data_IF_627228938166
#
_entry.id   IF_627228938166
#
_cell.length_a   1.000
_cell.length_b   1.000
_cell.length_c   1.000
_cell.angle_alpha   90.00
_cell.angle_beta   90.00
_cell.angle_gamma   90.00
#
_symmetry.space_group_name_H-M   'P 1'
#
loop_
_entity.id
_entity.type
_entity.pdbx_description
1 polymer ?
#
# COMPACT_ATOMS: atom_id res chain seq x y z
N UNK A 1 4.14 46.28 -8.31
CA UNK A 1 5.40 45.97 -8.19
C UNK A 1 5.48 45.27 -6.39
N UNK A 2 6.27 44.36 -6.36
CA UNK A 2 6.33 43.23 -5.35
C UNK A 2 6.43 43.96 -3.84
N UNK A 3 5.97 43.30 -2.82
CA UNK A 3 6.93 42.82 -1.61
C UNK A 3 5.95 42.61 -0.57
N UNK A 4 6.01 41.48 -0.27
CA UNK A 4 6.43 39.95 -0.15
C UNK A 4 6.91 38.96 0.88
N UNK A 5 5.33 38.50 1.37
CA UNK A 5 4.75 37.93 2.30
C UNK A 5 5.19 36.78 2.73
N UNK A 6 6.69 36.60 3.11
CA UNK A 6 7.22 35.09 3.54
C UNK A 6 7.11 34.83 4.80
N UNK A 7 6.05 33.54 4.17
CA UNK A 7 5.61 32.60 5.59
C UNK A 7 6.49 31.52 5.91
N UNK A 8 7.87 32.14 6.11
CA UNK A 8 8.32 30.54 6.92
C UNK A 8 7.92 30.22 8.11
N UNK A 9 7.20 28.72 7.25
CA UNK A 9 6.48 28.08 8.57
C UNK A 9 6.70 26.85 9.18
N UNK A 10 8.57 27.02 9.49
CA UNK A 10 9.21 25.70 9.81
C UNK A 10 9.52 25.82 11.12
N UNK A 11 9.03 25.16 12.72
CA UNK A 11 8.86 25.35 13.54
C UNK A 11 9.96 24.15 13.50
N UNK A 12 11.13 24.71 13.70
CA UNK A 12 12.22 24.68 14.24
C UNK A 12 12.57 24.02 15.51
N UNK A 13 13.19 23.12 15.99
CA UNK A 13 12.69 22.60 17.20
C UNK A 13 13.60 23.28 18.37
N UNK A 14 13.88 24.42 19.07
CA UNK A 14 14.07 25.21 19.95
C UNK A 14 15.36 24.98 20.55
N UNK A 15 15.74 23.27 20.69
CA UNK A 15 16.86 22.75 21.18
C UNK A 15 18.13 23.15 21.03
N UNK A 16 17.75 23.34 19.43
CA UNK A 16 18.85 24.12 18.65
C UNK A 16 19.73 25.39 19.13
N UNK A 17 19.08 25.79 19.59
CA UNK A 17 19.11 27.33 19.94
C UNK A 17 19.33 27.78 21.39
N UNK A 18 19.01 26.75 22.53
CA UNK A 18 19.27 26.48 23.44
C UNK A 18 20.81 26.90 23.90
N UNK A 19 21.34 27.39 24.92
CA UNK A 19 22.59 27.76 24.99
C UNK A 19 23.53 26.54 25.24
N UNK A 20 24.22 26.06 25.06
CA UNK A 20 25.07 25.28 25.14
C UNK A 20 25.56 24.76 26.24
N UNK A 21 24.73 23.68 27.25
CA UNK A 21 24.95 23.62 28.34
C UNK A 21 26.75 23.78 28.47
N UNK A 22 26.75 24.05 29.78
CA UNK A 22 28.63 24.22 29.48
C UNK A 22 28.70 22.96 30.11
N UNK A 23 29.54 22.56 29.27
CA UNK A 23 30.18 21.16 29.22
C UNK A 23 31.11 21.06 30.88
N UNK A 24 30.80 20.39 32.11
CA UNK A 24 31.63 20.44 33.07
C UNK A 24 32.97 20.25 32.64
N UNK A 25 33.73 21.09 33.10
CA UNK A 25 35.39 21.42 33.02
C UNK A 25 35.80 20.49 34.29
N UNK A 26 35.63 18.89 33.92
CA UNK A 26 36.01 17.76 34.54
C UNK A 26 36.29 16.61 33.98
N UNK A 27 37.23 15.73 34.61
CA UNK A 27 37.71 14.59 33.81
C UNK A 27 35.94 13.90 33.46
N UNK A 28 35.95 13.14 32.39
CA UNK A 28 34.61 12.30 31.98
C UNK A 28 34.69 11.60 32.89
N UNK A 29 33.54 11.74 34.26
CA UNK A 29 32.83 10.50 34.73
C UNK A 29 33.26 9.30 34.21
N UNK A 30 33.79 8.01 35.10
CA UNK A 30 34.25 6.95 34.48
C UNK A 30 32.55 6.31 34.47
N UNK A 31 32.61 5.92 32.79
CA UNK A 31 31.62 5.28 32.03
C UNK A 31 31.62 3.95 32.40
N UNK A 32 30.32 3.68 33.38
CA UNK A 32 30.19 2.29 34.39
C UNK A 32 28.77 2.21 32.95
N UNK A 33 28.95 1.48 31.55
CA UNK A 33 27.62 0.77 31.47
C UNK A 33 26.55 -0.05 32.34
N UNK A 34 25.52 0.55 32.30
CA UNK A 34 24.37 -0.23 32.97
C UNK A 34 24.51 -1.95 32.44
N UNK A 35 24.60 -2.92 33.11
CA UNK A 35 24.98 -4.34 32.98
C UNK A 35 22.81 -4.61 33.42
N UNK A 36 22.30 -4.72 32.09
CA UNK A 36 20.71 -5.30 32.31
C UNK A 36 20.70 -6.20 32.01
N UNK A 37 20.01 -7.16 33.01
CA UNK A 37 19.59 -8.35 33.11
C UNK A 37 18.85 -8.86 31.91
N UNK A 38 17.91 -9.96 31.32
CA UNK A 38 16.89 -10.36 30.34
C UNK A 38 15.73 -9.68 31.83
N UNK A 39 14.57 -9.27 30.66
CA UNK A 39 13.57 -8.28 31.46
C UNK A 39 13.62 -7.45 32.10
N UNK A 40 15.42 -6.45 33.13
CA UNK A 40 15.39 -5.50 33.57
C UNK A 40 14.14 -4.66 34.19
N UNK A 41 13.49 -4.54 32.98
CA UNK A 41 12.25 -3.81 32.99
C UNK A 41 10.99 -3.84 33.39
N UNK A 42 11.01 -5.12 34.03
CA UNK A 42 10.06 -5.70 35.06
C UNK A 42 9.89 -4.82 36.39
N UNK A 43 10.89 -4.97 36.85
CA UNK A 43 11.51 -4.42 38.45
C UNK A 43 10.87 -3.05 38.26
N UNK A 44 9.93 -2.80 39.67
CA UNK A 44 9.65 -1.95 39.86
C UNK A 44 10.84 -0.66 40.04
N UNK A 45 11.41 -0.08 39.35
CA UNK A 45 12.19 1.03 39.60
C UNK A 45 11.77 2.37 39.84
N UNK A 46 11.54 2.40 41.37
CA UNK A 46 10.91 3.95 41.75
C UNK A 46 11.99 5.12 41.21
N UNK A 47 11.69 5.20 39.68
CA UNK A 47 12.51 6.37 39.10
C UNK A 47 11.46 7.52 39.27
N UNK A 48 12.35 8.81 39.84
CA UNK A 48 11.76 9.96 39.73
C UNK A 48 11.60 10.95 38.18
N UNK A 49 12.38 9.96 37.20
CA UNK A 49 11.80 10.47 36.51
C UNK A 49 10.78 9.92 35.15
N UNK A 50 10.37 11.05 35.09
CA UNK A 50 8.49 10.48 33.89
C UNK A 50 9.11 9.42 32.61
N UNK A 51 10.08 10.51 32.16
CA UNK A 51 10.71 10.14 30.65
C UNK A 51 11.01 8.11 30.83
N UNK A 52 12.37 7.74 31.80
CA UNK A 52 12.31 6.60 32.04
C UNK A 52 10.90 5.77 32.41
N UNK A 53 10.06 6.32 33.62
CA UNK A 53 9.10 5.26 33.61
C UNK A 53 8.35 5.31 32.08
N UNK A 54 7.92 6.07 31.33
CA UNK A 54 7.47 5.71 30.30
C UNK A 54 7.89 4.87 29.18
N UNK A 55 9.39 5.10 29.44
CA UNK A 55 10.37 4.02 28.86
C UNK A 55 10.56 2.82 28.95
N UNK A 56 10.29 1.98 30.23
CA UNK A 56 10.30 1.05 30.71
C UNK A 56 8.58 0.60 30.42
N UNK A 57 7.45 1.55 30.60
CA UNK A 57 6.45 0.89 30.06
C UNK A 57 5.92 0.67 28.88
N UNK A 58 6.96 1.37 27.90
CA UNK A 58 7.11 0.92 26.43
C UNK A 58 7.86 -0.06 26.17
N UNK A 59 8.41 -0.45 26.69
CA UNK A 59 9.48 -2.00 26.45
C UNK A 59 8.58 -2.71 27.07
N UNK A 60 7.36 -2.82 28.16
CA UNK A 60 6.48 -3.99 28.94
C UNK A 60 5.49 -4.04 27.63
N UNK A 61 5.25 -2.95 26.88
CA UNK A 61 4.19 -3.31 25.64
C UNK A 61 5.04 -4.14 24.71
N UNK A 62 6.03 -3.46 24.28
CA UNK A 62 6.58 -3.73 23.07
C UNK A 62 6.70 -5.77 23.30
N UNK A 63 7.29 -6.05 24.98
CA UNK A 63 8.00 -7.59 25.00
C UNK A 63 6.01 -8.25 25.09
N UNK A 64 4.99 -7.82 25.58
CA UNK A 64 3.31 -7.83 24.88
C UNK A 64 3.88 -8.16 23.86
N UNK A 65 3.29 -7.20 23.07
CA UNK A 65 3.38 -7.39 21.52
C UNK A 65 3.70 -8.33 21.60
N UNK A 66 5.59 -8.50 21.53
CA UNK A 66 6.39 -10.13 21.18
C UNK A 66 5.64 -11.36 21.46
N UNK A 67 4.57 -11.41 22.69
CA UNK A 67 3.99 -12.46 23.23
C UNK A 67 2.73 -12.97 22.81
N UNK A 68 2.48 -11.81 21.96
CA UNK A 68 0.93 -12.14 21.25
C UNK A 68 -0.26 -11.72 22.05
N UNK A 69 0.27 -11.31 23.39
CA UNK A 69 -0.93 -10.50 24.71
C UNK A 69 -1.10 -9.14 24.17
N UNK A 70 -1.87 -9.19 22.86
CA UNK A 70 -2.29 -7.55 22.43
C UNK A 70 -3.12 -6.71 22.91
N UNK A 71 -3.77 -7.24 23.59
CA UNK A 71 -4.86 -6.43 24.69
C UNK A 71 -4.11 -5.90 25.48
N UNK A 72 -2.83 -6.42 26.40
CA UNK A 72 -2.06 -6.06 27.30
C UNK A 72 -1.14 -5.33 26.94
N UNK A 73 -0.52 -5.51 25.59
CA UNK A 73 0.38 -4.41 24.79
C UNK A 73 -0.20 -3.04 24.34
N UNK A 74 -1.49 -3.22 23.99
CA UNK A 74 -2.77 -1.88 24.14
C UNK A 74 -2.67 -1.48 24.92
N UNK A 75 -2.65 -1.89 26.35
CA UNK A 75 -3.20 -1.56 27.52
C UNK A 75 -1.92 -0.14 28.06
N UNK A 76 -0.49 -0.95 28.38
CA UNK A 76 0.76 -0.55 28.22
C UNK A 76 0.82 0.65 27.47
N UNK A 77 0.89 0.76 25.92
CA UNK A 77 0.73 1.93 25.15
C UNK A 77 -0.50 3.12 25.22
N UNK A 78 -1.32 2.45 25.80
CA UNK A 78 -1.97 3.63 26.15
C UNK A 78 -2.26 4.13 27.43
N UNK A 79 -1.33 3.60 28.34
CA UNK A 79 -0.99 4.28 29.63
C UNK A 79 0.29 4.74 29.48
N UNK A 80 0.27 5.00 28.45
CA UNK A 80 1.77 6.19 28.05
C UNK A 80 1.22 7.36 27.51
N UNK A 81 0.39 7.41 26.64
CA UNK A 81 -0.18 8.21 25.87
C UNK A 81 -0.99 9.33 26.66
N UNK A 82 -1.42 8.52 27.61
CA UNK A 82 -2.70 9.80 28.53
C UNK A 82 -1.08 10.59 29.62
N UNK A 83 -0.02 9.78 29.97
CA UNK A 83 1.27 10.55 30.59
C UNK A 83 2.06 11.27 29.66
N UNK A 84 1.97 10.98 28.33
CA UNK A 84 2.98 11.17 27.57
C UNK A 84 3.22 12.84 27.25
N UNK A 85 4.23 13.83 27.37
CA UNK A 85 4.62 15.39 27.29
C UNK A 85 4.09 15.43 25.72
N UNK A 86 3.03 16.70 25.35
CA UNK A 86 2.91 16.95 24.29
C UNK A 86 3.98 17.15 23.27
N UNK A 87 5.34 17.43 23.46
CA UNK A 87 6.51 17.76 23.05
C UNK A 87 6.79 16.46 22.89
N UNK A 88 7.00 15.29 23.30
CA UNK A 88 7.75 14.02 23.34
C UNK A 88 7.49 13.41 21.42
N UNK A 89 7.20 13.78 20.27
CA UNK A 89 6.69 13.49 19.69
C UNK A 89 7.34 11.77 18.95
N UNK A 90 8.18 11.85 19.21
CA UNK A 90 9.46 10.40 18.59
C UNK A 90 8.76 9.17 19.64
N UNK A 91 8.87 9.70 20.97
CA UNK A 91 8.24 8.45 21.45
C UNK A 91 6.38 7.99 21.12
N UNK A 92 5.92 9.62 21.21
CA UNK A 92 4.34 9.00 20.27
C UNK A 92 4.03 8.71 19.48
N UNK A 93 4.95 8.74 18.32
CA UNK A 93 4.96 8.22 17.49
C UNK A 93 5.06 6.91 16.89
N UNK A 94 6.08 6.32 18.32
CA UNK A 94 6.31 4.88 18.51
C UNK A 94 4.94 4.12 19.00
N UNK A 95 4.82 5.06 20.35
CA UNK A 95 3.33 4.24 20.94
C UNK A 95 2.82 4.13 19.89
N UNK A 96 1.97 5.35 19.23
CA UNK A 96 1.12 5.34 18.61
C UNK A 96 1.04 4.19 17.26
N UNK A 97 2.18 3.74 16.55
CA UNK A 97 2.46 2.90 15.73
C UNK A 97 2.04 1.67 16.07
N UNK A 98 2.72 0.97 17.62
CA UNK A 98 2.22 0.25 18.53
C UNK A 98 1.08 0.08 19.22
N UNK A 99 0.16 0.77 18.95
CA UNK A 99 -1.58 0.69 19.23
C UNK A 99 -1.98 0.00 18.15
N UNK A 100 -1.37 0.96 16.92
CA UNK A 100 -2.08 0.30 15.40
C UNK A 100 -2.05 -0.83 14.75
N UNK A 101 -0.87 -1.33 15.68
CA UNK A 101 -0.57 -2.96 15.46
C UNK A 101 -1.41 -3.66 16.06
N UNK A 102 -1.07 -3.50 17.09
CA UNK A 102 -2.21 -4.16 18.50
C UNK A 102 -4.10 -4.21 18.07
N UNK A 103 -4.32 -3.16 17.80
CA UNK A 103 -5.43 -3.07 17.18
C UNK A 103 -5.75 -3.52 16.03
N UNK A 104 -5.00 -3.83 14.58
CA UNK A 104 -4.92 -4.60 13.52
C UNK A 104 -4.91 -5.75 14.39
N UNK A 105 -4.15 -6.60 14.90
CA UNK A 105 -4.08 -7.86 15.49
C UNK A 105 -5.42 -8.16 16.14
N UNK A 106 -5.91 -7.43 17.12
CA UNK A 106 -7.32 -7.29 17.99
C UNK A 106 -8.54 -7.33 16.69
N UNK A 107 -8.51 -7.02 15.42
CA UNK A 107 -9.47 -6.98 14.85
C UNK A 107 -10.08 -6.08 14.44
N UNK A 108 -9.66 -4.26 15.44
CA UNK A 108 -10.28 -3.57 15.31
C UNK A 108 -9.08 -2.60 14.31
N UNK A 109 -9.95 -3.18 13.02
CA UNK A 109 -8.95 -2.15 11.75
C UNK A 109 -9.31 -1.06 11.42
N UNK A 110 -10.60 -0.39 11.79
CA UNK A 110 -11.11 1.08 11.66
C UNK A 110 -9.97 1.86 12.42
N UNK A 111 -9.63 1.83 13.73
CA UNK A 111 -9.11 2.51 14.57
C UNK A 111 -7.59 2.56 14.09
N UNK A 112 -6.93 1.29 13.79
CA UNK A 112 -5.55 1.04 13.70
C UNK A 112 -5.36 1.89 12.19
N UNK A 113 -6.37 1.77 11.19
CA UNK A 113 -6.38 3.04 9.99
C UNK A 113 -6.42 4.25 10.39
N UNK A 114 -7.63 4.66 11.43
CA UNK A 114 -7.49 5.98 11.93
C UNK A 114 -6.09 6.50 12.41
N UNK A 115 -5.63 5.68 13.21
CA UNK A 115 -4.39 6.28 13.80
C UNK A 115 -3.15 6.34 12.32
N UNK A 116 -3.19 5.12 11.71
CA UNK A 116 -2.60 4.87 10.56
C UNK A 116 -2.29 6.30 9.36
N UNK A 117 -3.26 7.00 9.28
CA UNK A 117 -3.80 7.85 8.61
C UNK A 117 -3.32 9.54 9.58
N UNK A 118 -3.51 9.43 10.18
CA UNK A 118 -2.73 10.81 11.46
C UNK A 118 -1.68 10.61 11.27
N UNK A 119 -0.66 9.42 11.37
CA UNK A 119 0.69 9.90 11.78
C UNK A 119 0.97 9.81 9.91
N UNK A 120 0.25 9.49 8.80
CA UNK A 120 0.63 9.72 7.47
C UNK A 120 1.34 11.48 7.46
N UNK A 121 -0.22 12.00 7.93
CA UNK A 121 -0.40 13.26 7.91
C UNK A 121 0.66 14.12 8.40
N UNK A 122 1.25 13.60 9.95
CA UNK A 122 2.24 14.16 10.60
C UNK A 122 3.56 13.71 10.17
N UNK A 123 4.13 12.77 9.11
CA UNK A 123 5.08 12.45 8.77
C UNK A 123 6.14 13.35 8.13
N UNK A 124 6.82 13.76 8.77
CA UNK A 124 7.72 14.71 8.55
C UNK A 124 9.40 14.79 8.20
N UNK A 125 9.44 13.33 7.39
CA UNK A 125 10.43 12.90 6.62
C UNK A 125 10.53 11.81 6.14
N UNK A 126 10.60 11.08 4.93
CA UNK A 126 10.82 9.89 4.13
C UNK A 126 10.83 8.90 5.08
N UNK A 127 11.69 8.63 6.34
CA UNK A 127 11.49 7.66 7.23
C UNK A 127 10.46 7.10 7.75
N UNK A 128 9.94 8.21 8.42
CA UNK A 128 8.93 8.16 9.04
C UNK A 128 7.44 7.68 8.21
N UNK A 129 7.41 8.38 7.14
CA UNK A 129 6.30 7.98 5.60
C UNK A 129 6.71 6.51 5.32
N UNK A 130 7.75 6.01 5.09
CA UNK A 130 7.87 5.12 5.01
C UNK A 130 7.64 3.46 6.12
N UNK A 131 7.76 4.06 7.67
CA UNK A 131 7.29 3.24 8.63
C UNK A 131 5.88 3.15 8.49
N UNK A 132 5.12 4.53 8.35
CA UNK A 132 3.48 4.26 8.23
C UNK A 132 3.03 3.39 7.43
N UNK A 133 3.56 3.84 5.72
CA UNK A 133 3.17 3.00 4.65
C UNK A 133 3.46 1.60 4.79
N UNK A 134 4.43 0.97 5.24
CA UNK A 134 4.53 -0.63 6.01
C UNK A 134 3.32 -0.42 7.16
N UNK A 135 3.05 0.02 8.15
CA UNK A 135 1.97 0.09 8.56
C UNK A 135 0.67 -0.44 7.92
N UNK A 136 0.41 0.50 7.35
CA UNK A 136 -1.01 0.43 6.73
C UNK A 136 -1.07 -0.89 5.66
N UNK A 137 0.26 -1.04 4.72
CA UNK A 137 0.32 -2.47 4.27
C UNK A 137 -0.03 -3.72 5.01
N UNK A 138 0.51 -3.65 6.45
CA UNK A 138 0.16 -4.53 7.28
C UNK A 138 -1.32 -4.93 7.65
N UNK A 139 -2.03 -3.56 7.93
CA UNK A 139 -3.41 -3.17 8.09
C UNK A 139 -4.22 -3.78 6.76
N UNK A 140 -3.86 -2.89 6.24
CA UNK A 140 -4.54 -4.05 4.78
C UNK A 140 -4.52 -4.94 4.02
N UNK A 141 -3.47 -5.75 4.24
CA UNK A 141 -3.15 -6.96 4.13
C UNK A 141 -3.47 -7.87 4.74
N UNK A 142 -3.91 -7.66 6.52
CA UNK A 142 -4.68 -8.50 7.19
C UNK A 142 -6.57 -8.46 6.73
N UNK A 143 -6.42 -6.99 6.09
CA UNK A 143 -8.51 -6.82 5.91
C UNK A 143 -8.43 -7.66 4.17
N UNK A 144 -7.79 -8.55 3.34
CA UNK A 144 -7.55 -8.98 2.42
C UNK A 144 -7.68 -7.78 1.10
N UNK A 145 -7.52 -6.52 1.71
CA UNK A 145 -7.72 -5.38 0.88
C UNK A 145 -6.77 -4.81 -0.44
N UNK A 146 -7.01 -6.24 -1.13
CA UNK A 146 -6.02 -6.00 -2.21
C UNK A 146 -5.99 -5.03 -3.25
N UNK A 147 -6.38 -4.19 -3.10
CA UNK A 147 -6.28 -2.55 -4.23
C UNK A 147 -5.73 -2.13 -3.05
N UNK A 148 -6.35 -1.57 -1.80
CA UNK A 148 -5.44 -0.65 -1.11
C UNK A 148 -4.10 -1.30 -0.83
N UNK A 149 -3.39 -2.38 -1.02
CA UNK A 149 -2.33 -2.79 -0.49
C UNK A 149 -1.30 -3.15 -1.89
N UNK A 150 -2.39 -3.27 -3.05
CA UNK A 150 -1.52 -2.72 -4.52
C UNK A 150 -0.86 -0.85 -3.70
N UNK A 151 -1.79 -0.08 -3.19
CA UNK A 151 -1.88 0.96 -3.87
C UNK A 151 -0.80 1.58 -2.62
N UNK A 152 -0.73 0.82 -1.43
CA UNK A 152 0.36 1.32 -0.36
C UNK A 152 1.74 0.57 -1.04
N UNK A 153 2.03 -0.29 -2.16
CA UNK A 153 2.89 -0.81 -2.44
C UNK A 153 3.59 0.18 -3.53
N UNK A 154 2.99 0.79 -4.20
CA UNK A 154 3.24 1.73 -5.19
C UNK A 154 3.55 2.68 -4.44
N UNK A 155 2.74 3.29 -3.14
CA UNK A 155 3.48 4.72 -2.41
C UNK A 155 4.67 4.27 -2.00
N UNK A 156 5.35 3.28 -1.45
CA UNK A 156 6.67 2.50 -0.98
C UNK A 156 7.79 2.79 -2.16
N UNK A 157 7.35 2.33 -3.29
CA UNK A 157 8.07 2.00 -4.41
C UNK A 157 8.43 3.60 -4.64
N UNK A 158 7.52 4.25 -4.89
CA UNK A 158 7.77 5.88 -5.10
C UNK A 158 8.61 6.26 -4.61
N UNK A 159 8.62 6.23 -3.71
CA UNK A 159 10.08 6.62 -2.04
C UNK A 159 10.84 5.80 -2.51
N UNK A 160 11.07 4.76 -2.78
CA UNK A 160 12.19 3.88 -2.53
C UNK A 160 12.11 2.76 -4.07
N UNK A 161 12.20 3.21 -4.93
CA UNK A 161 12.61 2.67 -6.23
C UNK A 161 13.25 1.86 -6.56
N UNK A 162 14.41 1.54 -5.48
CA UNK A 162 15.32 0.62 -5.92
C UNK A 162 15.32 -0.64 -4.45
N UNK A 163 13.94 -0.64 -4.09
CA UNK A 163 14.23 -1.59 -3.09
C UNK A 163 13.50 -2.60 -3.60
N UNK A 164 14.22 -3.82 -4.00
CA UNK A 164 13.98 -5.24 -4.68
C UNK A 164 12.31 -5.47 -4.05
N UNK A 165 12.65 -5.86 -2.62
CA UNK A 165 11.09 -6.39 -1.93
C UNK A 165 10.41 -5.66 -1.91
N UNK A 166 9.89 -4.84 -1.80
CA UNK A 166 8.52 -3.48 -2.38
C UNK A 166 7.84 -4.22 -3.57
N UNK A 167 9.43 -4.12 -4.74
CA UNK A 167 8.82 -5.05 -5.98
C UNK A 167 8.11 -6.10 -6.22
N UNK A 168 8.64 -7.04 -5.34
CA UNK A 168 8.27 -8.52 -5.26
C UNK A 168 6.84 -8.50 -4.52
N UNK A 169 6.59 -8.02 -3.47
CA UNK A 169 5.12 -7.77 -3.05
C UNK A 169 4.53 -7.21 -3.87
N UNK A 170 4.54 -6.43 -4.37
CA UNK A 170 3.67 -5.50 -5.57
C UNK A 170 3.04 -6.78 -6.60
N UNK A 171 4.35 -7.53 -7.42
CA UNK A 171 3.97 -8.83 -8.24
C UNK A 171 3.45 -9.58 -7.54
N UNK A 172 3.64 -10.00 -6.22
CA UNK A 172 2.64 -11.16 -5.34
C UNK A 172 1.33 -10.39 -5.70
N UNK A 173 1.24 -9.59 -4.99
CA UNK A 173 -0.29 -8.86 -4.82
C UNK A 173 -1.02 -8.70 -6.14
N UNK A 174 -0.45 -8.44 -7.39
CA UNK A 174 -0.54 -8.36 -9.05
C UNK A 174 -1.56 -9.82 -8.95
N UNK A 175 -0.50 -10.72 -8.99
CA UNK A 175 -1.01 -12.22 -8.95
C UNK A 175 -2.09 -12.59 -8.11
N UNK A 176 -1.79 -12.15 -6.91
CA UNK A 176 -3.24 -12.57 -6.36
C UNK A 176 -4.60 -11.77 -6.73
N UNK A 177 -4.54 -10.84 -7.45
CA UNK A 177 -5.69 -9.89 -7.72
C UNK A 177 -6.42 -10.68 -8.99
N UNK A 178 -5.51 -11.96 -10.05
CA UNK A 178 -5.63 -12.32 -11.26
C UNK A 178 -7.47 -13.17 -10.83
N UNK A 179 -7.04 -14.52 -9.54
CA UNK A 179 -7.97 -15.21 -9.09
C UNK A 179 -9.31 -14.41 -8.40
N UNK A 180 -9.35 -13.06 -7.68
CA UNK A 180 -10.36 -12.08 -7.25
C UNK A 180 -11.17 -12.10 -8.11
N UNK A 181 -10.49 -11.06 -9.43
CA UNK A 181 -10.86 -10.88 -10.41
C UNK A 181 -11.79 -12.28 -11.00
N UNK A 182 -11.30 -13.34 -11.57
CA UNK A 182 -12.28 -14.34 -12.06
C UNK A 182 -13.26 -14.86 -11.15
N UNK A 183 -12.82 -14.89 -9.84
CA UNK A 183 -14.25 -15.24 -8.91
C UNK A 183 -15.06 -13.59 -8.99
N UNK A 184 -15.02 -12.77 -9.08
CA UNK A 184 -15.92 -11.51 -8.81
C UNK A 184 -16.86 -11.76 -10.21
N UNK A 185 -15.85 -11.76 -11.65
CA UNK A 185 -16.56 -12.35 -12.76
C UNK A 185 -17.56 -13.37 -13.03
N UNK A 186 -17.36 -14.44 -11.94
CA UNK A 186 -17.97 -15.67 -11.83
C UNK A 186 -18.99 -15.11 -11.23
N UNK A 187 -19.47 -14.70 -10.52
CA UNK A 187 -20.60 -14.14 -9.59
C UNK A 187 -21.90 -13.50 -10.04
N UNK A 188 -21.24 -12.56 -10.79
CA UNK A 188 -21.40 -11.54 -11.76
C UNK A 188 -22.36 -12.36 -12.83
N UNK A 189 -22.23 -13.45 -13.39
CA UNK A 189 -22.54 -14.02 -14.46
C UNK A 189 -23.67 -14.46 -13.67
N UNK A 190 -23.60 -15.21 -12.51
CA UNK A 190 -24.78 -16.16 -11.73
C UNK A 190 -26.01 -14.91 -11.89
N UNK A 191 -26.23 -13.64 -11.38
CA UNK A 191 -27.00 -12.67 -11.40
C UNK A 191 -27.65 -12.50 -11.76
N UNK A 192 -27.12 -12.66 -13.26
CA UNK A 192 -27.99 -12.27 -14.73
C UNK A 192 -28.54 -13.59 -15.14
N UNK A 193 -28.50 -14.57 -14.90
CA UNK A 193 -29.16 -16.16 -15.64
C UNK A 193 -30.65 -16.74 -14.83
N UNK A 194 -30.98 -15.88 -13.93
CA UNK A 194 -32.42 -16.06 -13.59
C UNK A 194 -33.39 -14.89 -13.70
N UNK A 195 -34.21 -15.00 -14.58
CA UNK A 195 -35.46 -14.50 -15.23
C UNK A 195 -36.16 -15.32 -16.58
N UNK A 196 -36.08 -16.48 -16.51
CA UNK A 196 -37.45 -17.09 -17.03
C UNK A 196 -37.65 -18.27 -16.34
N UNK A 197 -38.76 -18.59 -15.51
CA UNK A 197 -39.81 -19.52 -15.63
C UNK A 197 -40.73 -19.33 -15.04
N UNK A 198 -41.50 -18.73 -15.50
CA UNK A 198 -42.84 -18.58 -15.41
C UNK A 198 -43.70 -19.67 -14.47
N UNK A 199 -44.15 -20.20 -13.65
CA UNK A 199 -45.08 -21.21 -13.24
C UNK A 199 -45.56 -21.05 -11.86
N UNK A 200 -46.93 -20.58 -11.61
CA UNK A 200 -47.75 -20.42 -10.67
C UNK A 200 -48.22 -21.57 -9.63
N UNK A 201 -47.49 -21.56 -8.16
CA UNK A 201 -48.34 -22.07 -7.52
C UNK A 201 -48.16 -21.09 -6.56
N UNK A 202 -49.73 -20.96 -5.63
CA UNK A 202 -49.91 -20.30 -4.49
C UNK A 202 -49.44 -20.71 -3.31
N UNK A 203 -49.08 -19.61 -1.96
CA UNK A 203 -49.34 -19.12 -0.65
C UNK A 203 -49.23 -20.09 0.34
N UNK A 204 -48.61 -20.09 1.16
CA UNK A 204 -48.90 -19.55 2.55
C UNK A 204 -47.92 -19.11 3.44
N UNK A 205 -47.99 -17.77 3.51
CA UNK A 205 -47.26 -17.09 5.04
C UNK A 205 -47.49 -17.36 6.34
N UNK A 206 -47.18 -17.32 7.66
CA UNK A 206 -47.19 -16.24 8.30
C UNK A 206 -45.08 -15.65 9.14
N UNK A 207 -45.10 -15.06 9.00
CA UNK A 207 -44.88 -13.87 10.15
C UNK A 207 -43.79 -14.57 11.08
N UNK A 208 -42.65 -13.80 11.66
CA UNK A 208 -42.76 -12.59 11.77
C UNK A 208 -40.98 -12.44 12.59
N UNK A 209 -40.46 -11.18 12.41
CA UNK A 209 -39.02 -10.72 13.80
C UNK A 209 -37.81 -10.57 12.85
N UNK A 210 -37.48 -9.27 11.96
CA UNK A 210 -37.23 -8.03 12.93
C UNK A 210 -35.61 -8.42 13.45
N UNK A 211 -34.58 -7.53 13.20
CA UNK A 211 -34.56 -6.57 12.54
C UNK A 211 -32.66 -6.26 12.17
N UNK A 212 -31.93 -6.02 11.28
CA UNK A 212 -31.11 -5.01 11.42
C UNK A 212 -30.36 -4.66 10.05
N UNK A 213 -30.84 -3.17 9.45
CA UNK A 213 -30.65 -2.73 8.34
C UNK A 213 -29.39 -1.84 8.28
N UNK A 214 -28.10 -2.19 7.53
CA UNK A 214 -27.25 -0.99 7.24
C UNK A 214 -26.89 -1.03 5.93
N UNK A 215 -27.09 0.60 5.49
CA UNK A 215 -27.67 1.19 4.58
C UNK A 215 -26.95 2.25 4.59
N UNK A 216 -26.11 2.63 3.75
CA UNK A 216 -25.25 3.81 3.13
C UNK A 216 -26.48 4.47 2.02
N UNK A 217 -26.12 6.05 1.99
CA UNK A 217 -27.11 6.34 0.91
C UNK A 217 -25.96 6.72 -0.20
N UNK A 218 -26.13 6.36 -1.40
CA UNK A 218 -25.52 7.37 -2.61
C UNK A 218 -26.64 8.67 -3.14
N UNK A 219 -26.39 9.62 -3.73
CA UNK A 219 -27.15 10.51 -4.16
C UNK A 219 -26.34 10.63 -5.78
N UNK A 220 -28.06 11.45 -6.63
CA UNK A 220 -28.07 11.92 -7.29
C UNK A 220 -27.88 11.06 -8.98
N UNK A 221 -28.38 11.61 -9.79
CA UNK A 221 -30.50 11.75 -9.95
C UNK A 221 -30.61 11.05 -11.34
N UNK A 222 -31.72 11.35 -11.46
CA UNK A 222 -32.59 10.22 -12.56
C UNK A 222 -32.81 11.51 -13.90
N UNK A 223 -32.67 11.27 -15.10
CA UNK A 223 -32.71 12.23 -16.29
C UNK A 223 -33.77 11.08 -17.32
N UNK A 224 -34.79 11.22 -17.65
CA UNK A 224 -35.79 11.34 -18.93
C UNK A 224 -36.02 9.44 -19.25
N UNK A 225 -37.52 9.04 -18.70
CA UNK A 225 -38.47 8.43 -19.25
C UNK A 225 -38.34 8.59 -21.02
N UNK A 226 -38.67 7.30 -22.15
CA UNK A 226 -39.55 7.35 -23.23
C UNK A 226 -40.17 6.30 -23.19
N UNK A 227 -41.18 5.89 -24.02
CA UNK A 227 -42.39 4.91 -23.82
C UNK A 227 -42.49 3.80 -23.69
N UNK A 228 -43.25 3.17 -23.45
CA UNK A 228 -43.89 2.14 -23.22
C UNK A 228 -44.61 2.14 -24.96
N UNK A 229 -44.27 1.01 -25.96
CA UNK A 229 -45.17 0.69 -27.39
C UNK A 229 -44.75 -0.57 -27.80
N UNK A 230 -45.82 -1.35 -27.43
CA UNK A 230 -45.75 -2.86 -28.01
C UNK A 230 -44.91 -3.25 -29.88
N UNK A 231 -44.22 -4.08 -29.83
CA UNK A 231 -44.65 -5.05 -30.97
C UNK A 231 -43.97 -6.25 -31.10
N UNK A 232 -44.15 -7.24 -31.01
CA UNK A 232 -43.78 -8.60 -31.60
C UNK A 232 -43.12 -8.45 -32.44
N UNK A 233 -41.66 -8.88 -32.81
CA UNK A 233 -40.29 -9.34 -33.60
C UNK A 233 -39.55 -8.95 -33.57
N UNK A 234 -38.57 -9.71 -32.09
CA UNK A 234 -37.26 -9.39 -32.12
C UNK A 234 -36.45 -10.53 -31.34
N UNK A 235 -36.80 -11.85 -30.77
CA UNK A 235 -35.87 -12.59 -30.63
C UNK A 235 -34.59 -12.55 -30.89
N UNK A 236 -34.60 -12.65 -32.79
CA UNK A 236 -33.09 -12.81 -33.42
C UNK A 236 -32.32 -11.79 -33.04
N UNK A 237 -32.60 -10.32 -32.76
CA UNK A 237 -31.94 -9.07 -32.96
C UNK A 237 -31.48 -9.06 -31.59
N UNK A 238 -32.02 -9.55 -30.72
CA UNK A 238 -31.59 -8.78 -29.25
C UNK A 238 -31.28 -10.32 -28.75
N UNK A 239 -31.07 -11.21 -28.99
CA UNK A 239 -30.05 -12.38 -28.78
C UNK A 239 -28.87 -12.26 -29.62
N UNK A 240 -28.59 -11.38 -30.74
CA UNK A 240 -27.54 -11.22 -31.62
C UNK A 240 -26.99 -9.74 -30.43
N UNK A 241 -27.29 -8.85 -30.12
CA UNK A 241 -27.21 -8.07 -29.23
C UNK A 241 -26.68 -8.57 -27.93
N UNK A 242 -27.68 -9.24 -27.15
CA UNK A 242 -26.78 -9.56 -26.10
C UNK A 242 -25.50 -10.89 -26.27
N UNK A 243 -25.19 -11.48 -27.51
CA UNK A 243 -24.09 -11.85 -27.54
C UNK A 243 -23.02 -11.49 -27.61
N UNK A 244 -23.33 -10.40 -28.85
CA UNK A 244 -21.78 -9.15 -28.99
C UNK A 244 -22.16 -8.19 -27.75
N UNK A 245 -22.61 -8.11 -26.52
CA UNK A 245 -22.55 -7.62 -25.36
C UNK A 245 -21.63 -8.76 -24.51
N UNK A 246 -22.00 -10.02 -24.39
CA UNK A 246 -21.45 -10.65 -23.45
C UNK A 246 -19.91 -11.64 -24.59
N UNK A 247 -19.85 -11.29 -25.82
CA UNK A 247 -18.86 -11.34 -26.03
C UNK A 247 -17.85 -10.11 -25.99
N UNK A 248 -18.00 -9.26 -25.91
CA UNK A 248 -17.35 -7.76 -25.53
C UNK A 248 -17.03 -7.62 -24.15
N UNK A 249 -18.05 -8.27 -23.43
CA UNK A 249 -17.18 -8.37 -21.92
C UNK A 249 -16.46 -9.46 -21.71
N UNK A 250 -16.50 -10.16 -22.63
CA UNK A 250 -15.75 -11.18 -22.14
C UNK A 250 -14.35 -11.31 -22.71
N UNK A 251 -13.83 -10.44 -24.20
CA UNK A 251 -12.83 -9.94 -24.06
C UNK A 251 -12.12 -8.64 -23.57
N UNK A 252 -12.94 -7.83 -23.17
CA UNK A 252 -12.63 -6.87 -22.10
C UNK A 252 -11.84 -7.90 -20.96
N UNK A 253 -12.56 -9.14 -20.12
CA UNK A 253 -12.05 -9.73 -19.21
C UNK A 253 -10.59 -9.76 -18.88
N UNK A 254 -10.26 -10.65 -20.74
CA UNK A 254 -9.28 -11.03 -21.16
C UNK A 254 -8.22 -10.31 -20.58
N UNK A 255 -8.79 -9.40 -21.57
CA UNK A 255 -7.45 -7.94 -21.56
C UNK A 255 -6.71 -7.68 -20.25
N UNK A 256 -7.97 -7.44 -19.26
CA UNK A 256 -7.49 -7.30 -17.78
C UNK A 256 -6.97 -7.92 -17.25
N UNK A 257 -7.13 -9.27 -17.09
CA UNK A 257 -6.72 -10.28 -17.02
C UNK A 257 -4.84 -10.26 -17.47
N UNK A 258 -4.71 -10.76 -18.83
CA UNK A 258 -3.63 -10.26 -19.83
C UNK A 258 -2.49 -9.09 -18.87
N UNK A 259 -3.53 -7.99 -18.70
CA UNK A 259 -2.99 -6.58 -17.98
C UNK A 259 -2.36 -6.88 -16.62
N UNK A 260 -2.68 -7.51 -15.88
CA UNK A 260 -2.62 -7.62 -14.40
C UNK A 260 -1.17 -8.77 -14.64
N UNK A 261 -1.52 -9.47 -15.20
CA UNK A 261 -0.36 -11.17 -15.31
C UNK A 261 1.05 -9.80 -15.66
N UNK A 262 0.83 -9.25 -16.71
CA UNK A 262 1.93 -8.10 -17.72
C UNK A 262 2.61 -7.37 -16.21
N UNK A 263 1.91 -6.74 -15.29
CA UNK A 263 2.05 -5.76 -14.46
C UNK A 263 2.51 -6.79 -13.21
N UNK A 264 2.55 -8.20 -13.27
CA UNK A 264 3.07 -8.98 -12.52
C UNK A 264 4.53 -9.29 -12.35
N UNK A 265 4.83 -9.44 -13.71
CA UNK A 265 5.50 -10.13 -14.56
C UNK A 265 6.89 -9.36 -14.72
N UNK A 266 6.55 -7.65 -15.12
CA UNK A 266 7.44 -6.53 -15.21
C UNK A 266 7.50 -6.59 -13.50
N UNK A 267 6.91 -6.42 -12.33
CA UNK A 267 7.29 -6.08 -10.87
C UNK A 267 8.23 -7.71 -10.60
N UNK A 268 7.91 -8.56 -11.01
CA UNK A 268 9.32 -9.58 -10.69
C UNK A 268 10.09 -9.91 -11.12
N UNK A 269 10.10 -8.88 -12.83
CA UNK A 269 11.85 -8.43 -13.89
C UNK A 269 12.27 -7.90 -12.95
N UNK A 270 11.75 -6.03 -12.71
CA UNK A 270 12.39 -5.25 -11.89
C UNK A 270 12.79 -5.75 -10.65
N UNK A 271 12.50 -6.72 -10.09
CA UNK A 271 12.70 -7.26 -8.51
C UNK A 271 13.92 -7.67 -8.99
N UNK A 272 14.17 -8.60 -9.42
CA UNK A 272 15.10 -10.20 -9.93
C UNK A 272 16.27 -8.98 -10.56
N UNK A 273 16.23 -7.81 -11.49
CA UNK A 273 17.31 -6.94 -11.59
C UNK A 273 17.88 -6.29 -10.57
N UNK A 274 16.98 -5.30 -9.48
CA UNK A 274 17.55 -5.17 -8.16
C UNK A 274 17.97 -6.13 -7.72
N UNK A 275 17.58 -7.20 -7.30
CA UNK A 275 18.26 -7.98 -6.74
C UNK A 275 19.81 -8.12 -7.25
N UNK A 276 20.02 -8.51 -8.36
CA UNK A 276 21.21 -8.68 -9.52
C UNK A 276 22.19 -7.28 -8.75
N UNK A 277 21.60 -6.26 -9.02
CA UNK A 277 22.59 -4.82 -9.09
C UNK A 277 23.15 -5.06 -7.62
N UNK A 278 22.49 -5.40 -6.61
CA UNK A 278 22.86 -5.21 -5.13
C UNK A 278 23.79 -6.48 -4.84
N UNK A 279 23.42 -7.35 -5.47
CA UNK A 279 24.26 -8.96 -5.29
C UNK A 279 25.78 -8.58 -5.11
N UNK A 280 26.72 -7.78 -5.72
CA UNK A 280 28.26 -8.05 -5.28
C UNK A 280 28.27 -6.90 -3.70
N UNK A 281 28.01 -6.63 -3.63
CA UNK A 281 27.59 -6.14 -2.31
C UNK A 281 27.27 -6.81 -0.79
N UNK A 282 26.79 -7.86 -1.30
CA UNK A 282 25.83 -8.69 -0.05
C UNK A 282 26.68 -9.78 -0.06
N UNK A 283 27.24 -10.43 1.44
CA UNK A 283 27.63 -11.47 1.91
C UNK A 283 26.77 -12.54 2.78
N UNK A 284 26.93 -13.97 3.31
CA UNK A 284 26.24 -14.76 3.64
C UNK A 284 24.87 -14.71 3.78
N UNK A 285 23.96 -14.67 5.03
CA UNK A 285 22.79 -14.92 4.69
C UNK A 285 21.60 -14.10 4.16
N UNK A 286 22.65 -12.40 3.45
CA UNK A 286 21.80 -11.66 2.66
C UNK A 286 21.79 -12.06 1.57
N UNK A 287 23.09 -12.61 0.67
CA UNK A 287 23.39 -13.17 0.04
C UNK A 287 22.57 -14.32 -1.09
N UNK A 288 22.45 -15.38 0.31
CA UNK A 288 21.81 -16.33 0.42
C UNK A 288 20.03 -16.14 -0.11
N UNK A 289 19.63 -15.06 0.94
CA UNK A 289 18.32 -14.70 0.56
C UNK A 289 18.12 -14.56 -1.11
N UNK A 290 19.15 -13.64 -1.23
CA UNK A 290 19.13 -12.71 -2.40
C UNK A 290 18.71 -14.36 -3.56
N UNK A 291 19.67 -14.74 -4.03
CA UNK A 291 19.94 -15.77 -4.51
C UNK A 291 18.74 -16.55 -4.81
N UNK A 292 18.30 -17.06 -3.60
CA UNK A 292 16.93 -17.83 -3.21
C UNK A 292 15.92 -17.16 -4.30
N UNK A 293 15.43 -15.85 -3.85
CA UNK A 293 14.66 -15.01 -3.80
C UNK A 293 14.40 -15.17 -5.72
N UNK A 294 15.61 -14.81 -6.32
CA UNK A 294 15.83 -14.71 -7.93
C UNK A 294 15.66 -16.58 -8.31
N UNK A 295 15.64 -17.38 -7.33
CA UNK A 295 15.22 -18.68 -8.13
C UNK A 295 13.55 -18.72 -7.95
N UNK A 296 13.14 -18.45 -6.93
CA UNK A 296 11.75 -18.23 -6.66
C UNK A 296 11.09 -17.57 -7.63
N UNK A 297 11.42 -16.16 -8.02
CA UNK A 297 11.12 -15.16 -9.45
C UNK A 297 11.29 -16.64 -10.97
N UNK A 298 12.06 -16.82 -10.67
CA UNK A 298 12.62 -17.70 -12.01
C UNK A 298 11.12 -18.62 -12.57
N UNK A 299 10.99 -19.72 -11.59
CA UNK A 299 10.13 -20.39 -11.29
C UNK A 299 8.69 -19.92 -10.97
N UNK A 300 8.28 -18.90 -10.79
CA UNK A 300 6.92 -18.43 -10.72
C UNK A 300 7.23 -17.67 -12.58
N UNK A 301 8.22 -17.05 -13.05
CA UNK A 301 7.83 -16.28 -14.30
C UNK A 301 7.64 -17.64 -15.33
N UNK A 302 8.30 -19.10 -15.10
CA UNK A 302 7.40 -20.06 -15.84
C UNK A 302 5.92 -20.33 -16.13
N UNK A 303 5.59 -20.03 -15.30
CA UNK A 303 4.01 -19.66 -15.30
C UNK A 303 3.49 -18.88 -16.00
N UNK A 304 4.01 -17.65 -16.39
CA UNK A 304 3.23 -16.55 -17.42
C UNK A 304 3.30 -16.89 -18.67
N UNK A 305 3.83 -17.73 -19.97
CA UNK A 305 3.58 -17.85 -20.48
C UNK A 305 3.88 -16.71 -21.79
N UNK A 306 4.73 -15.65 -21.08
CA UNK A 306 5.14 -14.86 -22.49
C UNK A 306 5.99 -15.40 -23.39
N UNK A 307 6.81 -14.73 -24.17
CA UNK A 307 7.60 -15.14 -25.57
C UNK A 307 8.83 -14.41 -24.68
N UNK A 308 10.19 -15.14 -24.84
CA UNK A 308 11.38 -14.37 -25.14
C UNK A 308 11.68 -13.13 -25.53
N UNK A 309 11.16 -12.48 -26.31
CA UNK A 309 11.62 -11.26 -26.68
C UNK A 309 10.33 -10.31 -25.86
N UNK A 310 9.71 -10.72 -25.09
CA UNK A 310 8.53 -9.92 -24.41
C UNK A 310 9.07 -9.76 -23.03
N UNK A 311 9.46 -10.88 -22.54
CA UNK A 311 10.45 -10.82 -21.35
C UNK A 311 11.97 -9.96 -21.80
N UNK A 312 12.39 -9.87 -22.62
CA UNK A 312 13.57 -9.08 -22.99
C UNK A 312 12.80 -7.70 -22.61
N UNK A 313 11.92 -7.38 -23.57
CA UNK A 313 11.80 -5.80 -23.99
C UNK A 313 11.15 -5.23 -22.23
N UNK A 314 10.32 -5.70 -21.38
CA UNK A 314 10.11 -5.88 -20.41
C UNK A 314 11.31 -5.89 -19.49
N UNK A 315 12.25 -6.71 -19.64
CA UNK A 315 13.38 -6.00 -18.43
C UNK A 315 14.49 -5.14 -18.98
N UNK A 316 14.30 -4.58 -20.15
CA UNK A 316 15.11 -3.11 -20.87
C UNK A 316 14.28 -2.29 -19.81
N UNK A 317 12.73 -1.74 -20.43
CA UNK A 317 12.07 -1.20 -19.54
C UNK A 317 12.36 -1.29 -18.22
N UNK A 318 12.08 -1.81 -17.72
CA UNK A 318 11.96 -2.15 -15.86
C UNK A 318 13.56 -2.59 -16.05
N UNK A 319 14.52 -1.78 -16.63
CA UNK A 319 15.97 -1.85 -16.01
C UNK A 319 16.64 -0.29 -16.43
N UNK A 320 15.87 0.51 -17.21
CA UNK A 320 16.55 1.53 -18.32
C UNK A 320 17.41 2.56 -16.91
N UNK A 321 16.12 2.56 -16.11
CA UNK A 321 16.98 3.53 -14.45
C UNK A 321 18.23 3.34 -13.27
N UNK A 322 18.19 1.44 -13.85
CA UNK A 322 19.12 0.86 -13.28
C UNK A 322 20.83 1.25 -13.68
N UNK A 323 21.42 1.86 -13.06
CA UNK A 323 22.97 2.50 -13.03
C UNK A 323 23.65 0.72 -13.22
N UNK A 324 24.53 1.32 -14.22
CA UNK A 324 25.86 -0.60 -14.29
C UNK A 324 26.31 -0.85 -13.10
N UNK A 325 26.68 0.23 -12.36
CA UNK A 325 27.78 -0.20 -11.25
C UNK A 325 27.37 0.49 -9.90
N UNK A 326 26.90 -0.04 -8.95
CA UNK A 326 26.85 0.61 -7.65
C UNK A 326 27.69 1.95 -7.49
N UNK A 327 27.40 2.89 -7.23
CA UNK A 327 28.10 4.28 -6.60
C UNK A 327 28.17 3.54 -4.72
N UNK A 328 29.42 4.03 -4.31
CA UNK A 328 29.38 3.75 -3.17
C UNK A 328 28.85 5.04 -2.70
N UNK A 329 27.03 4.98 -2.41
CA UNK A 329 26.50 5.95 -2.17
C UNK A 329 26.72 6.69 -0.61
N UNK A 330 27.21 8.36 -0.73
CA UNK A 330 27.05 8.62 0.35
C UNK A 330 25.49 9.06 0.70
N UNK A 331 25.23 8.32 1.76
CA UNK A 331 23.24 8.71 2.58
C UNK A 331 23.05 10.19 2.29
N UNK A 332 22.38 10.01 1.24
CA UNK A 332 21.04 11.27 0.94
C UNK A 332 21.18 11.70 2.54
N UNK A 333 21.66 13.09 2.96
CA UNK A 333 21.29 13.18 4.42
C UNK A 333 19.60 13.24 4.60
N UNK A 334 18.49 12.70 5.80
CA UNK A 334 17.37 12.76 5.95
C UNK A 334 17.37 14.03 6.15
N UNK A 335 16.86 14.65 5.03
CA UNK A 335 16.39 15.89 5.43
C UNK A 335 15.07 16.15 5.43
N UNK A 336 14.44 16.70 6.58
CA UNK A 336 13.19 17.12 6.91
C UNK A 336 12.47 18.42 5.94
N UNK A 337 11.30 17.19 5.15
CA UNK A 337 11.07 17.99 3.88
C UNK A 337 9.37 17.98 4.58
N UNK A 338 9.12 19.20 4.55
CA UNK A 338 7.21 19.60 5.13
C UNK A 338 6.90 18.20 4.46
N UNK A 339 5.31 17.93 5.39
CA UNK A 339 4.31 16.81 4.99
C UNK A 339 3.90 17.38 3.32
N UNK A 340 3.85 18.43 3.05
CA UNK A 340 3.08 18.56 1.77
C UNK A 340 4.11 18.00 0.55
N UNK A 341 5.53 18.11 0.62
CA UNK A 341 6.76 17.75 -0.09
C UNK A 341 6.71 16.41 0.16
N UNK A 342 6.68 15.71 1.24
CA UNK A 342 6.50 14.41 1.21
C UNK A 342 5.41 13.79 0.49
N UNK A 343 4.28 14.85 0.44
CA UNK A 343 3.04 13.80 -0.40
C UNK A 343 3.23 13.80 -1.64
N UNK A 344 4.61 14.73 -2.63
CA UNK A 344 4.12 14.98 -3.79
C UNK A 344 5.98 13.89 -4.08
N UNK A 345 6.35 13.37 -3.03
CA UNK A 345 7.30 12.31 -3.51
C UNK A 345 6.70 10.93 -3.99
N UNK A 346 5.26 11.09 -3.25
CA UNK A 346 4.44 9.82 -3.43
C UNK A 346 3.97 9.47 -5.07
N UNK A 347 3.26 8.72 -5.22
CA UNK A 347 2.15 8.95 -6.12
C UNK A 347 0.58 8.85 -6.20
N UNK A 348 0.69 9.96 -6.56
CA UNK A 348 -1.05 10.37 -5.73
C UNK A 348 -2.03 9.43 -5.99
N UNK A 349 -2.03 8.58 -7.66
CA UNK A 349 -3.15 7.55 -8.01
C UNK A 349 -2.13 6.61 -8.39
N UNK A 350 -2.91 5.49 -8.52
CA UNK A 350 -2.84 4.49 -8.96
C UNK A 350 -1.82 4.06 -10.43
N UNK A 351 -3.20 4.89 -11.07
CA UNK A 351 -2.55 5.70 -12.59
C UNK A 351 -1.70 6.39 -13.00
N UNK A 352 -0.97 6.97 -12.03
CA UNK A 352 0.70 7.95 -12.02
C UNK A 352 1.73 7.00 -11.89
N UNK A 353 0.56 6.11 -11.04
CA UNK A 353 2.47 5.06 -10.85
C UNK A 353 2.12 4.00 -11.81
N UNK A 354 1.13 3.66 -12.59
CA UNK A 354 1.18 2.50 -13.69
C UNK A 354 1.78 3.57 -14.89
N UNK A 355 1.50 4.97 -15.42
CA UNK A 355 1.90 5.66 -16.16
C UNK A 355 3.46 5.28 -16.17
N UNK A 356 3.64 6.00 -14.85
CA UNK A 356 5.43 5.94 -14.89
C UNK A 356 6.47 4.68 -14.91
N UNK A 357 5.48 3.37 -14.92
CA UNK A 357 6.41 2.20 -14.87
C UNK A 357 6.04 1.18 -15.69
N UNK A 358 4.70 1.12 -16.53
CA UNK A 358 4.29 0.08 -17.33
C UNK A 358 3.88 0.60 -18.23
N UNK A 359 3.56 1.59 -18.57
CA UNK A 359 3.35 2.27 -20.17
C UNK A 359 3.68 2.32 -20.94
N UNK A 360 5.12 2.24 -20.85
CA UNK A 360 6.25 1.88 -22.24
C UNK A 360 5.83 0.29 -22.46
N UNK A 361 5.86 -0.61 -21.78
CA UNK A 361 5.24 -1.77 -21.91
C UNK A 361 3.72 -2.11 -22.29
N UNK A 362 2.97 -1.39 -21.69
CA UNK A 362 1.24 -1.60 -22.21
C UNK A 362 1.41 -0.58 -23.69
N UNK A 363 2.31 0.08 -23.73
CA UNK A 363 1.90 0.64 -25.65
C UNK A 363 2.51 -0.25 -26.62
N UNK A 364 3.60 -1.55 -26.62
CA UNK A 364 3.95 -2.01 -27.05
C UNK A 364 3.15 -3.34 -27.26
N UNK A 365 2.21 -3.67 -26.28
CA UNK A 365 1.18 -4.78 -26.30
C UNK A 365 -0.30 -4.30 -26.71
N UNK A 366 -0.34 -2.95 -26.87
CA UNK A 366 -1.57 -2.31 -27.30
C UNK A 366 -1.52 -1.61 -29.01
N UNK A 367 -1.02 -2.26 -29.90
CA UNK A 367 -1.13 -1.44 -30.96
C UNK A 367 -1.61 -0.38 -31.86
N UNK A 368 -3.17 -0.22 -30.93
CA UNK A 368 -4.47 0.06 -31.50
C UNK A 368 -5.17 1.17 -31.03
N UNK A 369 -5.47 1.66 -30.37
CA UNK A 369 -6.54 2.77 -29.77
C UNK A 369 -5.45 3.98 -30.16
N UNK A 370 -4.29 4.49 -30.57
CA UNK A 370 -4.16 5.70 -30.67
C UNK A 370 -4.27 6.11 -32.25
N UNK A 371 -4.22 5.42 -32.80
CA UNK A 371 -4.87 5.65 -34.09
C UNK A 371 -6.24 6.69 -34.84
N UNK A 372 -6.77 6.53 -33.94
CA UNK A 372 -8.00 7.21 -34.38
C UNK A 372 -8.42 8.61 -33.95
N UNK A 373 -7.43 9.39 -33.63
CA UNK A 373 -7.40 11.05 -33.45
C UNK A 373 -6.65 11.59 -34.31
N UNK A 374 -6.20 11.09 -35.44
CA UNK A 374 -5.48 11.88 -36.56
C UNK A 374 -6.38 11.63 -37.63
N UNK A 375 -6.96 12.57 -38.42
CA UNK A 375 -7.03 13.23 -39.94
C UNK A 375 -9.33 13.11 -39.35
N UNK A 376 -9.39 13.82 -39.12
CA UNK A 376 -10.71 14.46 -40.06
C UNK A 376 -9.90 15.46 -40.93
N UNK A 377 -9.73 14.97 -41.72
CA UNK A 377 -9.15 16.17 -43.30
C UNK A 377 -11.59 16.72 -43.56
N UNK A 378 -10.87 18.03 -43.28
CA UNK A 378 -12.11 19.18 -43.39
C UNK A 378 -11.32 18.95 -44.79
N UNK A 379 -12.40 18.04 -45.89
CA UNK A 379 -12.27 18.99 -46.90
C UNK A 379 -13.36 19.66 -47.24
N UNK A 380 -12.85 20.92 -47.69
CA UNK A 380 -13.54 22.57 -48.30
C UNK A 380 -13.41 23.01 -49.91
#
# INVERSE_FOLDING_TARGET
MDTGCWLFGGQFEDSVFEERRERRSGPPASYCAKLCEPQWFYEETESSDDVEVLTLKKFKGDLAYRRQEYQKALQEYSSISEKLSPTNFAMKRDVQEGQARCLAHLGRHMEALEIAANLENKATNTDHLTTVLYLQLAIFSSLQNLEKTIFCLQKLISLHPFNPWNWGKLAEAYLNLEPALSAAFASSQKQHSFTSSDKTIKSSFPHAGKDCLLSFPETLPESSLFPVEANSSNSQKNEKAITDIQNCMAEKRETVLIETQLKACASFIRTRLLLQFTQPQQTSFALERNLRTQQEIEDKMKGFSFKEDTLLLIAEVMGEDIPEKIKDEVHPEVKCVGSVALTALVTASAEEFEDKWFRKIKDHFCPFENQFHTEIQILA
#
